data_IF_870674842261
#
_entry.id   IF_870674842261
#
_cell.length_a   1.000
_cell.length_b   1.000
_cell.length_c   1.000
_cell.angle_alpha   90.00
_cell.angle_beta   90.00
_cell.angle_gamma   90.00
#
_symmetry.space_group_name_H-M   'P 1'
#
loop_
_entity.id
_entity.type
_entity.pdbx_description
1 polymer ?
#
# COMPACT_ATOMS: atom_id res chain seq x y z
N UNK A 1 -14.76 -2.37 -26.40
CA UNK A 1 -14.67 -2.76 -25.38
C UNK A 1 -13.68 -4.49 -25.84
N UNK A 2 -12.06 -4.52 -25.88
CA UNK A 2 -11.58 -5.47 -25.49
C UNK A 2 -12.06 -6.94 -24.71
N UNK A 3 -12.59 -8.17 -24.88
CA UNK A 3 -12.58 -9.00 -24.21
C UNK A 3 -11.42 -9.39 -23.17
N UNK A 4 -11.72 -9.83 -22.06
CA UNK A 4 -11.16 -9.97 -20.80
C UNK A 4 -10.02 -11.30 -20.99
N UNK A 5 -10.02 -12.29 -21.87
CA UNK A 5 -8.98 -13.06 -22.27
C UNK A 5 -8.01 -11.91 -23.24
N UNK A 6 -8.83 -11.40 -24.06
CA UNK A 6 -7.23 -10.43 -25.07
C UNK A 6 -6.69 -9.72 -24.25
N UNK A 7 -6.74 -8.94 -23.09
CA UNK A 7 -6.42 -8.28 -21.89
C UNK A 7 -5.07 -9.21 -21.57
N UNK A 8 -5.74 -10.42 -20.79
CA UNK A 8 -5.13 -10.74 -20.11
C UNK A 8 -3.74 -11.90 -20.43
N UNK A 9 -3.81 -11.75 -21.86
CA UNK A 9 -2.89 -12.53 -22.78
C UNK A 9 -1.98 -11.23 -23.27
N UNK A 10 -2.63 -10.06 -23.34
CA UNK A 10 -1.62 -8.45 -23.56
C UNK A 10 -0.80 -8.20 -22.74
N UNK A 11 -1.13 -8.48 -21.35
CA UNK A 11 -0.63 -7.94 -19.62
C UNK A 11 0.29 -8.96 -19.62
N UNK A 12 0.24 -10.37 -19.87
CA UNK A 12 0.93 -11.51 -19.50
C UNK A 12 2.21 -11.09 -20.76
N UNK A 13 2.54 -10.98 -21.75
CA UNK A 13 2.75 -10.73 -23.01
C UNK A 13 4.10 -9.84 -22.74
N UNK A 14 3.63 -8.56 -22.18
CA UNK A 14 4.34 -7.13 -22.09
C UNK A 14 4.98 -7.60 -20.62
N UNK A 15 4.43 -8.09 -19.68
CA UNK A 15 5.16 -8.69 -18.29
C UNK A 15 6.17 -9.51 -18.87
N UNK A 16 6.01 -10.48 -19.75
CA UNK A 16 6.99 -11.91 -20.11
C UNK A 16 8.03 -10.58 -20.79
N UNK A 17 8.03 -9.74 -22.17
CA UNK A 17 9.05 -9.04 -22.37
C UNK A 17 9.87 -8.03 -21.61
N UNK A 18 8.93 -7.47 -20.58
CA UNK A 18 9.74 -6.58 -19.45
C UNK A 18 10.89 -7.34 -18.45
N UNK A 19 10.09 -8.84 -18.53
CA UNK A 19 11.03 -9.40 -17.63
C UNK A 19 12.78 -9.98 -18.65
N UNK A 20 12.81 -9.95 -19.15
CA UNK A 20 13.76 -10.16 -20.47
C UNK A 20 13.98 -9.15 -20.95
N UNK A 21 13.67 -7.69 -20.93
CA UNK A 21 14.39 -6.35 -21.13
C UNK A 21 15.07 -5.78 -19.75
N UNK A 22 14.79 -6.27 -18.74
CA UNK A 22 14.57 -5.97 -17.28
C UNK A 22 15.56 -6.73 -16.60
N UNK A 23 16.13 -7.91 -17.27
CA UNK A 23 17.19 -9.01 -16.53
C UNK A 23 18.41 -8.41 -16.29
N UNK A 24 18.99 -8.10 -16.76
CA UNK A 24 20.54 -7.19 -16.32
C UNK A 24 20.22 -5.55 -15.57
N UNK A 25 19.33 -5.10 -15.82
CA UNK A 25 19.06 -3.84 -15.32
C UNK A 25 19.27 -3.27 -13.90
N UNK A 26 20.32 -2.75 -13.65
CA UNK A 26 20.39 -2.37 -11.91
C UNK A 26 19.84 -0.94 -12.28
N UNK A 27 18.72 -0.89 -11.53
CA UNK A 27 17.74 0.54 -11.26
C UNK A 27 18.62 1.29 -10.08
N UNK A 28 18.40 2.50 -10.36
CA UNK A 28 19.12 3.65 -9.76
C UNK A 28 18.52 3.65 -8.66
N UNK A 29 16.87 3.84 -8.57
CA UNK A 29 16.33 4.87 -7.62
C UNK A 29 15.00 3.12 -7.67
N UNK A 30 14.35 3.74 -6.29
CA UNK A 30 13.03 2.34 -6.25
C UNK A 30 12.13 2.91 -7.10
N UNK A 31 11.90 4.16 -7.52
CA UNK A 31 10.69 4.62 -8.40
C UNK A 31 10.44 4.16 -9.84
N UNK A 32 12.06 3.46 -10.55
CA UNK A 32 12.00 2.91 -11.51
C UNK A 32 11.48 1.31 -11.55
N UNK A 33 11.27 0.79 -12.63
CA UNK A 33 10.76 -0.56 -12.39
C UNK A 33 12.21 -1.32 -12.53
N UNK A 34 12.06 -2.67 -12.45
CA UNK A 34 13.30 -3.57 -12.14
C UNK A 34 12.81 -4.93 -12.02
N UNK A 35 13.36 -6.00 -12.16
CA UNK A 35 13.30 -7.49 -12.60
C UNK A 35 12.37 -7.60 -11.61
N UNK A 36 12.20 -7.74 -10.08
CA UNK A 36 11.42 -7.68 -8.94
C UNK A 36 9.69 -7.29 -9.18
N UNK A 37 9.68 -5.92 -9.37
CA UNK A 37 8.71 -5.56 -9.97
C UNK A 37 8.01 -6.20 -10.83
N UNK A 38 7.92 -6.53 -11.71
CA UNK A 38 7.73 -7.21 -12.96
C UNK A 38 7.08 -8.83 -12.34
N UNK A 39 8.19 -9.41 -11.71
CA UNK A 39 7.28 -10.77 -11.02
C UNK A 39 6.54 -10.17 -10.01
N UNK A 40 5.97 -9.06 -8.58
CA UNK A 40 5.66 -8.53 -8.43
C UNK A 40 4.48 -8.29 -9.19
N UNK A 41 4.26 -7.51 -10.27
CA UNK A 41 3.23 -7.89 -11.19
C UNK A 41 2.58 -8.93 -11.58
N UNK A 42 3.32 -9.64 -12.05
CA UNK A 42 3.47 -11.29 -13.02
C UNK A 42 2.25 -12.05 -11.10
N UNK A 43 2.53 -12.17 -10.55
CA UNK A 43 2.04 -12.69 -9.26
C UNK A 43 0.83 -12.32 -9.40
N UNK A 44 0.77 -10.61 -9.15
CA UNK A 44 -1.11 -10.40 -9.08
C UNK A 44 -1.37 -10.69 -10.40
N UNK A 45 -1.00 -11.11 -11.86
CA UNK A 45 -1.73 -11.32 -12.45
C UNK A 45 -2.01 -12.65 -12.56
N UNK A 46 -1.23 -13.44 -12.27
CA UNK A 46 -1.71 -15.20 -11.87
C UNK A 46 -2.32 -15.23 -10.90
N UNK A 47 -2.48 -14.68 -9.58
CA UNK A 47 -3.90 -14.75 -8.71
C UNK A 47 -4.69 -14.06 -9.41
N UNK A 48 -5.19 -13.02 -9.52
CA UNK A 48 -6.23 -12.63 -10.45
C UNK A 48 -7.04 -12.95 -11.12
N UNK A 49 -6.79 -14.08 -12.06
CA UNK A 49 -6.53 -15.21 -13.12
C UNK A 49 -7.28 -16.22 -12.19
N UNK A 50 -6.51 -16.72 -11.34
CA UNK A 50 -7.12 -18.00 -10.65
C UNK A 50 -8.57 -17.59 -10.15
N UNK A 51 -8.03 -16.39 -8.95
CA UNK A 51 -9.66 -16.11 -8.95
C UNK A 51 -10.34 -15.94 -9.21
N UNK A 52 -10.51 -15.58 -10.67
CA UNK A 52 -11.73 -15.33 -11.93
C UNK A 52 -11.86 -16.59 -11.86
N UNK A 53 -11.35 -17.55 -12.65
CA UNK A 53 -11.47 -18.94 -13.06
C UNK A 53 -12.18 -19.85 -11.70
N UNK A 54 -11.96 -19.39 -10.34
CA UNK A 54 -12.68 -19.60 -9.33
C UNK A 54 -14.01 -19.55 -8.95
N UNK A 55 -14.41 -18.35 -9.35
CA UNK A 55 -15.75 -17.52 -9.51
C UNK A 55 -16.61 -17.69 -10.76
N UNK A 56 -15.74 -17.78 -12.16
CA UNK A 56 -16.52 -18.14 -13.23
C UNK A 56 -15.43 -19.43 -14.46
N UNK A 57 -15.48 -20.61 -13.99
CA UNK A 57 -14.86 -21.57 -13.98
C UNK A 57 -15.08 -21.73 -15.54
N UNK A 58 -15.94 -21.26 -16.94
CA UNK A 58 -16.11 -21.63 -17.79
C UNK A 58 -15.19 -19.94 -18.58
N UNK A 59 -14.86 -19.12 -17.81
CA UNK A 59 -13.78 -18.38 -18.42
C UNK A 59 -12.37 -18.71 -18.43
N UNK A 60 -11.98 -19.55 -17.87
CA UNK A 60 -10.84 -20.54 -18.41
C UNK A 60 -10.79 -21.61 -19.43
N UNK A 61 -11.71 -21.88 -19.52
CA UNK A 61 -12.09 -22.83 -21.10
C UNK A 61 -12.14 -21.45 -22.26
N UNK A 62 -13.00 -20.67 -22.22
CA UNK A 62 -12.72 -18.87 -23.23
C UNK A 62 -11.45 -18.35 -22.99
N UNK A 63 -10.93 -18.35 -22.36
CA UNK A 63 -9.62 -17.74 -22.66
C UNK A 63 -8.42 -18.91 -23.31
N UNK A 64 -8.75 -20.33 -23.21
CA UNK A 64 -7.68 -21.15 -23.88
C UNK A 64 -8.37 -21.24 -25.04
N UNK A 65 -9.65 -21.16 -24.85
CA UNK A 65 -9.97 -21.31 -26.90
C UNK A 65 -9.39 -19.94 -27.66
N UNK A 66 -8.93 -18.85 -27.07
CA UNK A 66 -8.75 -17.47 -27.98
C UNK A 66 -7.58 -17.04 -27.75
N UNK A 67 -6.50 -17.99 -26.74
CA UNK A 67 -4.97 -17.26 -26.51
C UNK A 67 -4.45 -18.95 -26.64
N UNK A 68 -3.23 -18.71 -26.79
CA UNK A 68 -2.05 -19.67 -26.62
C UNK A 68 -1.78 -20.21 -25.30
N UNK A 69 -2.24 -19.67 -24.44
CA UNK A 69 -1.96 -19.53 -22.93
C UNK A 69 -2.01 -20.98 -22.32
N UNK A 70 -2.60 -21.95 -22.88
CA UNK A 70 -2.78 -23.17 -21.98
C UNK A 70 -3.01 -23.55 -20.87
N UNK A 71 -3.97 -22.69 -20.06
CA UNK A 71 -3.58 -22.88 -18.70
C UNK A 71 -4.47 -23.70 -18.33
N UNK A 72 -3.92 -24.64 -17.38
CA UNK A 72 -4.47 -25.94 -17.10
C UNK A 72 -5.35 -26.23 -16.65
N UNK A 73 -5.62 -25.57 -15.45
CA UNK A 73 -6.37 -25.23 -14.55
C UNK A 73 -6.16 -23.77 -13.61
N UNK A 74 -7.43 -23.46 -12.78
CA UNK A 74 -7.48 -22.15 -11.68
C UNK A 74 -6.26 -22.60 -10.78
N UNK A 75 -5.84 -23.80 -10.81
CA UNK A 75 -4.55 -24.00 -9.69
C UNK A 75 -3.52 -24.11 -9.93
N UNK A 76 -3.13 -24.10 -11.14
CA UNK A 76 -1.93 -23.89 -11.99
C UNK A 76 -1.93 -22.25 -12.03
N UNK A 77 -3.30 -21.84 -12.23
CA UNK A 77 -2.73 -20.20 -11.69
C UNK A 77 -1.88 -19.40 -10.56
N UNK A 78 -2.32 -19.80 -9.30
CA UNK A 78 -2.08 -19.82 -7.97
C UNK A 78 -0.74 -20.41 -7.76
N UNK A 79 -0.57 -21.55 -8.35
CA UNK A 79 0.94 -22.25 -8.20
C UNK A 79 2.08 -21.03 -8.88
N UNK A 80 1.67 -20.39 -10.19
CA UNK A 80 2.48 -19.52 -10.61
C UNK A 80 2.35 -18.04 -9.86
N UNK A 81 1.40 -17.89 -9.28
CA UNK A 81 1.21 -16.55 -8.50
C UNK A 81 2.30 -17.02 -7.36
N UNK A 82 2.05 -17.75 -7.15
CA UNK A 82 2.96 -18.28 -5.24
C UNK A 82 4.29 -17.93 -5.75
N UNK A 83 5.05 -18.83 -7.00
CA UNK A 83 6.33 -19.00 -7.58
C UNK A 83 6.55 -17.19 -7.58
N UNK A 84 5.82 -16.79 -8.72
CA UNK A 84 6.46 -15.19 -8.86
C UNK A 84 6.36 -14.57 -7.46
N UNK A 85 5.70 -14.57 -6.76
CA UNK A 85 5.95 -14.01 -5.27
C UNK A 85 7.06 -14.29 -4.70
N UNK A 86 7.13 -15.36 -4.71
CA UNK A 86 8.65 -16.39 -3.91
C UNK A 86 9.61 -15.69 -5.10
N UNK A 87 10.09 -15.73 -5.95
CA UNK A 87 10.94 -14.33 -6.47
C UNK A 87 11.41 -13.06 -5.98
N UNK A 88 10.25 -12.17 -5.50
CA UNK A 88 10.05 -11.06 -5.38
C UNK A 88 10.97 -10.88 -3.76
N UNK A 89 10.13 -11.70 -3.13
CA UNK A 89 10.44 -11.84 -1.78
C UNK A 89 12.04 -12.51 -1.64
N UNK A 90 12.50 -13.28 -2.58
CA UNK A 90 14.00 -13.94 -2.29
C UNK A 90 15.10 -12.87 -3.27
N UNK A 91 14.25 -11.66 -4.24
CA UNK A 91 15.27 -11.33 -4.72
C UNK A 91 15.39 -9.35 -4.65
N UNK A 92 14.09 -9.03 -3.96
CA UNK A 92 14.03 -7.48 -3.80
C UNK A 92 15.10 -6.91 -2.73
N UNK A 93 15.15 -7.89 -1.58
CA UNK A 93 15.70 -7.37 -0.78
C UNK A 93 14.37 -6.64 0.05
N UNK A 94 13.84 -6.80 -0.33
CA UNK A 94 12.70 -6.19 0.55
C UNK A 94 11.92 -7.11 1.91
N UNK A 95 11.71 -6.15 3.23
CA UNK A 95 11.66 -6.82 4.47
C UNK A 95 10.15 -5.88 4.78
N UNK A 96 9.43 -6.79 5.57
CA UNK A 96 8.26 -6.31 6.41
C UNK A 96 8.66 -4.93 7.38
N UNK A 97 7.83 -4.05 7.33
CA UNK A 97 8.09 -2.85 8.53
C UNK A 97 7.84 -3.33 9.79
N UNK A 98 9.28 -2.57 9.99
CA UNK A 98 9.45 -2.74 11.58
C UNK A 98 8.51 -1.98 12.56
N UNK A 99 8.37 -1.96 13.79
CA UNK A 99 6.98 -0.98 14.43
C UNK A 99 7.60 0.40 14.59
N UNK A 100 9.09 1.00 14.57
CA UNK A 100 9.82 2.11 14.37
C UNK A 100 9.54 2.83 12.77
N UNK A 101 9.32 1.87 12.06
CA UNK A 101 9.11 2.62 10.24
C UNK A 101 8.03 2.61 10.18
N UNK A 102 6.91 1.93 10.61
CA UNK A 102 5.48 1.94 10.64
C UNK A 102 4.84 2.92 11.02
N UNK A 103 5.65 3.45 12.52
CA UNK A 103 5.21 4.79 12.59
C UNK A 103 5.89 5.99 12.35
N UNK A 104 6.39 5.92 11.58
CA UNK A 104 7.29 7.02 10.55
C UNK A 104 8.68 6.90 11.14
N UNK A 105 9.63 6.19 12.00
CA UNK A 105 11.00 6.18 12.29
C UNK A 105 11.23 7.64 13.23
N UNK A 106 12.00 8.54 12.79
CA UNK A 106 12.45 9.11 13.55
C UNK A 106 12.08 10.65 13.61
N UNK A 107 11.58 10.56 12.06
CA UNK A 107 11.20 11.67 11.53
C UNK A 107 9.76 11.69 10.55
N UNK A 108 9.34 12.92 10.00
CA UNK A 108 8.69 12.48 8.74
C UNK A 108 8.68 12.25 7.61
N UNK A 109 10.20 11.77 7.49
CA UNK A 109 10.85 11.49 5.99
C UNK A 109 11.81 10.37 6.37
N UNK A 110 11.05 9.29 7.09
CA UNK A 110 11.48 8.19 7.61
C UNK A 110 10.57 7.00 7.37
N UNK A 111 10.48 5.85 7.66
CA UNK A 111 9.61 5.07 7.84
C UNK A 111 9.33 4.44 6.74
N UNK A 112 7.40 4.02 7.01
CA UNK A 112 6.65 3.86 5.83
C UNK A 112 6.45 4.82 4.69
N UNK A 113 6.50 6.32 4.86
CA UNK A 113 6.75 6.51 3.72
C UNK A 113 7.55 7.30 3.07
N UNK A 114 8.71 6.83 2.96
CA UNK A 114 9.91 7.01 2.73
C UNK A 114 10.50 5.39 1.41
N UNK A 115 10.25 5.43 0.30
CA UNK A 115 10.24 4.57 -0.70
C UNK A 115 11.98 4.49 -0.75
N UNK A 116 12.71 5.21 0.01
CA UNK A 116 14.20 4.14 0.84
C UNK A 116 14.09 2.91 1.69
N UNK A 117 12.71 2.98 2.22
CA UNK A 117 12.50 1.83 3.14
C UNK A 117 12.46 0.53 3.09
N UNK A 118 13.49 -0.59 3.29
CA UNK A 118 13.00 -2.17 2.71
C UNK A 118 11.86 -2.41 2.58
N UNK A 119 10.84 -2.36 3.04
CA UNK A 119 9.40 -2.79 2.56
C UNK A 119 9.20 -1.90 1.37
N UNK A 120 9.04 -1.17 0.26
CA UNK A 120 9.44 -0.81 -1.08
C UNK A 120 9.89 -1.38 -1.70
N UNK A 121 9.32 -2.42 -2.77
CA UNK A 121 9.88 -2.88 -3.92
C UNK A 121 9.73 -1.57 -4.67
N UNK A 122 8.83 -1.09 -5.25
CA UNK A 122 8.43 -0.22 -6.17
C UNK A 122 7.84 0.65 -5.73
N UNK A 123 7.71 1.62 -5.90
CA UNK A 123 6.98 3.51 -5.42
C UNK A 123 7.33 4.34 -6.12
N UNK A 124 6.03 5.19 -6.67
CA UNK A 124 5.95 6.56 -6.51
C UNK A 124 6.43 7.18 -5.61
N UNK A 125 6.84 8.61 -6.28
CA UNK A 125 7.83 9.37 -5.40
C UNK A 125 7.05 10.69 -5.82
N UNK A 126 5.78 11.28 -4.81
CA UNK A 126 5.11 12.33 -5.21
C UNK A 126 5.86 13.74 -4.34
N UNK A 127 6.43 14.89 -5.32
CA UNK A 127 7.00 15.84 -4.78
C UNK A 127 5.87 17.46 -4.42
N UNK A 128 6.16 18.32 -3.84
CA UNK A 128 5.68 19.41 -3.64
C UNK A 128 5.59 19.85 -4.77
N UNK A 129 6.00 19.53 -5.92
CA UNK A 129 5.81 20.53 -6.97
C UNK A 129 4.76 19.67 -7.99
N UNK A 130 4.49 18.13 -7.91
CA UNK A 130 3.27 17.31 -8.64
C UNK A 130 2.06 17.22 -8.02
N UNK A 131 2.11 18.03 -6.78
CA UNK A 131 1.14 18.19 -6.30
C UNK A 131 -0.35 19.59 -6.40
N UNK A 132 -0.36 19.79 -7.41
CA UNK A 132 -0.58 21.07 -8.04
C UNK A 132 -2.85 21.27 -7.44
N UNK A 133 -2.96 19.76 -6.35
CA UNK A 133 -4.43 20.26 -5.84
C UNK A 133 -4.47 19.13 -5.09
N UNK A 134 -4.69 19.71 -3.96
CA UNK A 134 -5.20 18.91 -2.37
C UNK A 134 -6.66 18.40 -2.54
N UNK A 135 -7.58 18.36 -3.32
CA UNK A 135 -9.05 18.27 -3.61
C UNK A 135 -8.67 16.85 -3.90
N UNK A 136 -7.72 16.15 -4.67
CA UNK A 136 -7.24 15.19 -5.48
C UNK A 136 -6.17 14.18 -4.67
N UNK A 137 -6.07 14.88 -3.23
CA UNK A 137 -4.68 14.45 -2.34
C UNK A 137 -5.77 13.23 -1.48
N UNK A 138 -5.31 11.52 -2.00
CA UNK A 138 -5.63 10.68 -1.06
C UNK A 138 -5.19 10.77 0.35
N UNK A 139 -3.74 10.99 0.24
CA UNK A 139 -3.47 10.98 1.54
C UNK A 139 -3.72 12.36 2.60
N UNK A 140 -4.24 13.58 1.99
CA UNK A 140 -4.93 14.44 3.31
C UNK A 140 -5.79 13.85 3.41
N UNK A 141 -7.03 13.09 2.66
CA UNK A 141 -8.10 12.28 3.31
C UNK A 141 -7.89 11.37 4.29
N UNK A 142 -6.78 11.24 4.24
CA UNK A 142 -6.08 9.88 5.12
C UNK A 142 -5.89 10.56 6.75
N UNK A 143 -5.52 11.80 6.55
CA UNK A 143 -4.47 11.92 7.47
C UNK A 143 -6.06 12.81 8.98
N UNK A 144 -5.81 12.63 10.04
CA UNK A 144 -6.52 13.18 11.06
C UNK A 144 -6.69 14.81 11.26
N UNK A 145 -8.00 15.53 10.78
CA UNK A 145 -7.73 16.84 10.40
C UNK A 145 -7.43 17.98 11.27
N UNK A 146 -7.94 17.49 12.54
CA UNK A 146 -7.52 18.78 13.66
C UNK A 146 -5.97 18.64 13.84
N UNK A 147 -5.23 17.16 13.79
CA UNK A 147 -3.76 17.58 14.01
C UNK A 147 -2.50 18.66 13.15
N UNK A 148 -3.23 18.66 11.98
CA UNK A 148 -2.82 19.02 10.88
C UNK A 148 -3.03 20.36 10.61
N UNK A 149 -4.14 21.19 11.32
CA UNK A 149 -4.76 22.36 10.72
C UNK A 149 -5.20 22.76 9.26
N UNK A 150 -5.54 22.06 8.47
CA UNK A 150 -6.76 22.37 8.04
C UNK A 150 -7.80 23.32 7.83
N UNK A 151 -7.21 24.04 9.01
CA UNK A 151 -8.15 25.45 9.33
C UNK A 151 -9.41 25.99 8.79
N UNK A 152 -10.32 25.61 9.58
CA UNK A 152 -11.88 25.77 8.96
C UNK A 152 -12.29 24.50 8.08
N UNK A 153 -11.55 23.56 7.53
CA UNK A 153 -12.59 22.75 6.94
C UNK A 153 -13.25 21.56 7.85
N UNK A 154 -13.38 21.58 9.15
CA UNK A 154 -14.07 20.59 9.72
C UNK A 154 -15.08 19.52 8.80
N UNK A 155 -15.28 19.20 7.26
CA UNK A 155 -15.87 18.35 6.47
C UNK A 155 -15.24 16.85 6.07
N UNK A 156 -13.84 17.14 6.17
CA UNK A 156 -13.17 16.38 6.01
C UNK A 156 -12.75 15.19 6.97
N UNK A 157 -13.93 14.21 7.50
CA UNK A 157 -13.84 13.42 8.65
C UNK A 157 -12.91 12.42 9.00
N UNK A 158 -12.53 11.98 9.68
CA UNK A 158 -11.45 11.05 10.35
C UNK A 158 -11.70 10.07 9.58
N UNK A 159 -10.47 8.73 9.24
CA UNK A 159 -10.65 7.70 8.92
C UNK A 159 -10.52 6.87 10.13
N UNK A 160 -11.71 6.16 10.46
CA UNK A 160 -11.79 5.45 11.66
C UNK A 160 -11.93 3.92 11.41
N UNK A 161 -11.56 2.90 12.11
CA UNK A 161 -11.82 1.69 12.24
C UNK A 161 -12.54 1.07 12.61
N UNK A 162 -13.84 0.69 11.56
CA UNK A 162 -15.12 -0.41 12.05
C UNK A 162 -14.61 -0.72 13.53
N UNK A 163 -15.24 -0.55 14.68
CA UNK A 163 -15.32 -1.39 16.30
C UNK A 163 -14.82 -2.24 16.26
N UNK A 164 -15.91 -3.50 15.66
CA UNK A 164 -16.02 -4.81 15.65
C UNK A 164 -14.42 -5.25 14.69
N UNK A 165 -13.98 -4.20 13.96
CA UNK A 165 -12.49 -4.93 13.36
C UNK A 165 -11.58 -4.50 14.64
N UNK A 166 -11.57 -3.23 14.92
CA UNK A 166 -10.41 -3.20 16.32
C UNK A 166 -10.80 -4.24 17.26
N UNK A 167 -11.84 -4.78 17.51
CA UNK A 167 -11.97 -5.55 19.08
C UNK A 167 -11.14 -6.91 18.65
N UNK A 168 -11.12 -7.12 17.34
CA UNK A 168 -10.83 -8.15 16.59
C UNK A 168 -9.24 -8.78 16.61
N UNK A 169 -8.56 -7.23 16.24
CA UNK A 169 -6.65 -7.17 16.53
C UNK A 169 -6.23 -7.65 17.76
N UNK A 170 -5.90 -8.64 18.12
CA UNK A 170 -4.93 -9.13 19.46
C UNK A 170 -4.49 -7.78 20.17
N UNK A 171 -4.73 -7.86 21.42
CA UNK A 171 -3.88 -6.77 21.91
C UNK A 171 -2.06 -6.84 22.13
N UNK A 172 -1.75 -7.75 21.84
CA UNK A 172 -0.36 -8.08 21.42
C UNK A 172 0.02 -7.88 20.15
N UNK A 173 -0.76 -7.29 19.09
CA UNK A 173 -0.23 -6.81 17.78
C UNK A 173 0.07 -5.75 18.07
N UNK A 174 1.02 -5.13 18.09
CA UNK A 174 1.35 -3.43 18.04
C UNK A 174 1.15 -2.58 16.77
N UNK A 175 0.67 -3.43 15.34
CA UNK A 175 -0.37 -2.42 14.42
C UNK A 175 -1.48 -2.09 15.35
N UNK A 176 -1.86 -2.91 16.00
CA UNK A 176 -3.71 -2.12 16.75
C UNK A 176 -3.30 -0.25 17.21
N UNK A 177 -2.37 0.03 17.83
CA UNK A 177 -2.25 0.87 17.72
C UNK A 177 -1.66 1.92 17.02
N UNK A 178 -2.28 1.73 15.64
CA UNK A 178 -1.94 2.91 14.60
C UNK A 178 -3.57 3.22 14.48
N UNK A 179 -4.51 2.99 15.30
CA UNK A 179 -5.76 3.50 16.08
C UNK A 179 -5.85 3.80 16.93
N UNK A 180 -6.64 4.75 17.78
CA UNK A 180 -6.96 5.15 18.84
C UNK A 180 -7.73 4.50 19.61
N UNK A 181 -7.11 3.78 20.87
CA UNK A 181 -8.26 3.17 21.74
C UNK A 181 -9.62 4.45 22.24
N UNK A 182 -10.62 3.29 22.20
CA UNK A 182 -11.35 4.51 23.14
C UNK A 182 -11.50 5.30 24.09
N UNK A 183 -10.52 4.38 25.17
CA UNK A 183 -10.34 4.95 26.61
C UNK A 183 -9.13 5.97 26.52
N UNK A 184 -8.64 5.93 25.35
CA UNK A 184 -7.30 7.48 25.08
C UNK A 184 -7.73 8.39 24.44
N UNK A 185 -9.34 8.46 23.81
CA UNK A 185 -9.92 9.73 22.49
C UNK A 185 -9.74 10.34 23.61
N UNK A 186 -9.54 11.91 23.44
CA UNK A 186 -9.43 12.93 23.85
C UNK A 186 -8.41 13.06 25.52
N UNK A 187 -7.43 12.07 25.27
CA UNK A 187 -6.39 12.33 26.02
C UNK A 187 -4.97 12.45 25.68
N UNK A 188 -4.31 12.85 26.20
CA UNK A 188 -2.75 12.63 26.33
C UNK A 188 -2.44 10.99 26.64
N UNK A 189 -2.11 10.51 25.27
CA UNK A 189 -1.93 8.98 25.95
C UNK A 189 -0.33 8.43 26.23
N UNK A 190 0.04 9.94 26.30
CA UNK A 190 1.76 10.02 26.88
C UNK A 190 2.62 8.76 25.89
N UNK A 191 3.23 7.62 25.95
CA UNK A 191 4.29 6.99 25.47
C UNK A 191 3.42 6.17 24.86
N UNK A 192 2.06 5.89 24.87
CA UNK A 192 1.76 4.54 24.50
C UNK A 192 1.57 4.22 23.06
N UNK A 193 1.84 5.35 22.33
CA UNK A 193 1.70 5.02 21.06
C UNK A 193 2.88 5.48 20.52
N UNK A 194 3.13 4.96 19.85
CA UNK A 194 4.88 4.81 19.06
C UNK A 194 4.82 5.88 17.69
N UNK A 195 4.83 7.42 17.91
CA UNK A 195 4.19 8.42 16.41
C UNK A 195 5.14 9.51 17.21
N UNK A 196 5.07 10.46 16.33
CA UNK A 196 5.44 11.94 15.85
C UNK A 196 4.48 12.93 16.47
N UNK A 197 3.51 12.28 16.55
CA UNK A 197 2.20 13.10 17.09
C UNK A 197 2.37 13.24 18.65
N UNK A 198 2.18 14.61 19.21
CA UNK A 198 2.25 15.27 20.49
C UNK A 198 0.88 14.74 21.25
N UNK A 199 0.87 15.18 22.27
CA UNK A 199 -0.38 14.80 23.25
C UNK A 199 -1.36 16.01 22.96
N UNK A 200 -0.92 16.80 22.67
CA UNK A 200 -2.00 18.15 22.32
C UNK A 200 -2.88 17.59 20.41
N UNK A 201 -1.89 16.68 20.37
CA UNK A 201 -2.66 16.13 18.94
C UNK A 201 -3.82 15.36 19.01
N UNK A 202 -3.78 14.44 19.99
CA UNK A 202 -4.90 13.63 20.20
C UNK A 202 -5.91 14.33 21.05
N UNK A 203 -5.76 15.72 21.83
CA UNK A 203 -6.94 16.14 22.34
C UNK A 203 -8.02 15.94 21.88
N UNK A 204 -7.93 16.23 20.64
CA UNK A 204 -9.30 16.40 19.85
C UNK A 204 -9.63 15.41 18.82
N UNK A 205 -8.69 13.69 18.96
CA UNK A 205 -9.08 12.84 18.12
C UNK A 205 -10.19 12.04 18.99
N UNK A 206 -11.30 11.30 18.04
CA UNK A 206 -12.07 10.64 18.42
C UNK A 206 -11.09 8.83 18.66
N UNK A 207 -12.15 8.79 19.36
CA UNK A 207 -11.27 6.71 19.38
C UNK A 207 -12.09 6.22 17.74
N UNK A 208 -11.32 5.28 17.76
CA UNK A 208 -10.48 4.26 16.25
C UNK A 208 -10.57 5.08 15.21
N UNK A 209 -9.74 6.76 15.40
CA UNK A 209 -9.08 7.34 14.85
C UNK A 209 -7.56 6.75 14.11
N UNK A 210 -7.06 6.55 12.78
CA UNK A 210 -6.18 6.17 12.15
C UNK A 210 -4.97 7.30 12.67
N UNK A 211 -4.22 7.21 12.97
CA UNK A 211 -2.53 8.12 13.28
C UNK A 211 -1.65 7.34 11.99
N UNK A 212 -1.62 6.52 11.37
CA UNK A 212 -0.45 6.39 10.53
C UNK A 212 0.01 7.58 9.57
N UNK A 213 -1.02 7.67 9.03
CA UNK A 213 -0.38 8.92 8.06
C UNK A 213 -0.79 10.18 8.23
N UNK A 214 0.17 11.12 7.58
CA UNK A 214 0.42 12.55 8.58
C UNK A 214 1.20 13.36 7.28
N UNK A 215 1.01 14.34 7.40
CA UNK A 215 1.69 15.10 6.09
C UNK A 215 3.42 15.43 6.70
N UNK A 216 4.22 14.87 5.86
CA UNK A 216 6.00 15.41 5.53
C UNK A 216 6.46 15.84 6.59
N UNK A 217 6.27 17.42 6.59
CA UNK A 217 6.79 18.72 7.71
C UNK A 217 5.70 18.39 8.96
N UNK A 218 4.67 17.74 8.97
CA UNK A 218 3.62 18.45 10.42
C UNK A 218 2.46 19.29 9.59
N UNK A 219 3.07 19.88 8.30
CA UNK A 219 2.39 21.35 8.31
C UNK A 219 1.21 20.92 6.75
N UNK A 220 0.02 21.33 7.12
CA UNK A 220 -0.98 21.26 6.12
C UNK A 220 -0.58 21.64 4.66
N UNK A 221 0.17 22.73 4.55
CA UNK A 221 0.44 23.36 3.29
C UNK A 221 1.25 22.58 2.56
N UNK A 222 1.79 21.38 3.44
CA UNK A 222 3.32 20.33 2.33
C UNK A 222 2.23 19.14 2.32
N UNK A 223 1.42 19.00 1.36
CA UNK A 223 0.94 18.22 0.89
C UNK A 223 1.57 16.61 0.58
N UNK A 224 2.37 17.15 1.02
CA UNK A 224 3.60 15.47 0.53
C UNK A 224 3.31 14.71 1.76
N UNK A 225 2.86 13.56 1.40
CA UNK A 225 2.69 12.52 2.42
C UNK A 225 4.29 12.06 2.50
N UNK A 226 5.24 11.95 2.86
CA UNK A 226 6.56 11.77 2.79
C UNK A 226 7.03 11.03 2.55
N UNK A 227 7.81 11.11 1.40
CA UNK A 227 8.92 10.66 0.38
C UNK A 227 9.71 9.76 0.92
#
# INVERSE_FOLDING_TARGET
RAPFYAVYKFILDDLASAEELLSDYQRPTKNLPCTPVVHGLMARMWLEMGSRFELYPEDLNTLNNNTDLNIASKETCFTKAAEYARKVINESGAMPLTEKEWFGGDSYTTGFNSVLTNSWVWGSIMTTEDVHSYWLNFAGSMCPEQTFGYGNRKWQGYKLIGRKLFDQIPNADWRKTTWIAPEDAHKAPGTKYRTLLTDDDFADMPPYTGIKFRPKNGEMNDYTIGA
#
